data_IF_647199793893
#
_entry.id   IF_647199793893
#
_cell.length_a   1.000
_cell.length_b   1.000
_cell.length_c   1.000
_cell.angle_alpha   90.00
_cell.angle_beta   90.00
_cell.angle_gamma   90.00
#
_symmetry.space_group_name_H-M   'P 1'
#
loop_
_entity.id
_entity.type
_entity.pdbx_description
1 polymer ?
#
# COMPACT_ATOMS: atom_id res chain seq x y z
N UNK A 1 -20.62 13.72 14.99
CA UNK A 1 -21.94 12.90 14.11
C UNK A 1 -21.93 11.26 14.81
N UNK A 2 -22.68 10.37 14.19
CA UNK A 2 -23.12 9.05 14.29
C UNK A 2 -23.06 8.35 13.42
N UNK A 3 -22.38 7.77 12.56
CA UNK A 3 -22.56 7.56 11.14
C UNK A 3 -22.08 5.28 11.21
N UNK A 4 -22.68 4.95 10.21
CA UNK A 4 -22.67 3.61 10.20
C UNK A 4 -21.53 3.34 9.14
N UNK A 5 -20.80 2.87 8.54
CA UNK A 5 -19.47 1.98 7.71
C UNK A 5 -20.11 1.14 7.21
N UNK A 6 -20.50 0.78 5.62
CA UNK A 6 -20.64 -0.42 4.65
C UNK A 6 -19.70 -0.55 3.96
N UNK A 7 -19.07 -1.85 3.79
CA UNK A 7 -17.85 -2.70 2.74
C UNK A 7 -18.78 -3.26 1.76
N UNK A 8 -18.86 -2.67 0.60
CA UNK A 8 -19.47 -4.11 -0.53
C UNK A 8 -18.38 -4.45 -1.36
N UNK A 9 -17.85 -5.47 -1.32
CA UNK A 9 -16.68 -6.04 -2.50
C UNK A 9 -17.15 -7.00 -3.73
N UNK A 10 -16.73 -6.21 -4.60
CA UNK A 10 -17.25 -7.38 -6.23
C UNK A 10 -15.98 -7.00 -6.72
N UNK A 11 -15.84 -8.16 -8.15
CA UNK A 11 -14.80 -7.89 -9.24
C UNK A 11 -14.50 -6.50 -9.48
N UNK A 12 -13.33 -5.95 -9.37
CA UNK A 12 -12.88 -4.96 -10.54
C UNK A 12 -13.38 -4.15 -12.07
N UNK A 13 -14.16 -5.45 -12.59
CA UNK A 13 -14.91 -5.29 -13.62
C UNK A 13 -16.10 -5.24 -13.75
N UNK A 14 -16.47 -5.60 -12.42
CA UNK A 14 -18.22 -5.64 -12.34
C UNK A 14 -18.90 -4.55 -11.54
N UNK A 15 -20.10 -5.14 -10.89
CA UNK A 15 -20.94 -4.36 -9.89
C UNK A 15 -21.24 -5.02 -8.53
N UNK A 16 -21.97 -3.85 -7.83
CA UNK A 16 -22.24 -4.35 -6.57
C UNK A 16 -23.01 -5.86 -6.23
N UNK A 17 -23.46 -5.65 -7.51
CA UNK A 17 -24.80 -7.05 -7.63
C UNK A 17 -24.00 -8.26 -7.91
N UNK A 18 -22.43 -8.32 -8.27
CA UNK A 18 -21.40 -9.57 -8.04
C UNK A 18 -20.96 -9.34 -6.64
N UNK A 19 -21.54 -9.03 -6.08
CA UNK A 19 -20.65 -8.56 -4.46
C UNK A 19 -20.28 -10.45 -3.94
N UNK A 20 -19.29 -10.16 -3.82
CA UNK A 20 -18.30 -11.48 -2.82
C UNK A 20 -18.53 -11.51 -1.90
N UNK A 21 -18.81 -10.25 -1.31
CA UNK A 21 -18.68 -9.94 0.44
C UNK A 21 -19.61 -8.49 0.58
N UNK A 22 -20.35 -8.90 1.29
CA UNK A 22 -20.78 -7.29 2.21
C UNK A 22 -20.80 -7.49 3.50
N UNK A 23 -20.63 -6.23 4.14
CA UNK A 23 -20.64 -5.65 5.19
C UNK A 23 -21.16 -4.60 5.66
N UNK A 24 -21.98 -4.31 6.81
CA UNK A 24 -22.50 -2.89 7.64
C UNK A 24 -22.07 -2.94 9.13
N UNK A 25 -21.43 -1.94 9.58
CA UNK A 25 -21.83 -1.73 10.73
C UNK A 25 -22.98 -2.35 11.85
N UNK A 26 -22.94 -2.90 12.23
CA UNK A 26 -24.36 -3.12 13.55
C UNK A 26 -24.65 -1.96 14.00
N UNK A 27 -23.75 -1.22 14.57
CA UNK A 27 -23.95 -0.48 15.57
C UNK A 27 -23.26 1.43 14.99
N UNK A 28 -23.86 2.41 14.74
CA UNK A 28 -23.50 3.41 14.93
C UNK A 28 -22.15 4.31 15.42
N UNK A 29 -21.28 4.56 14.88
CA UNK A 29 -19.99 4.98 15.46
C UNK A 29 -20.18 6.05 15.89
N UNK A 30 -19.95 6.74 16.77
CA UNK A 30 -20.18 8.42 17.16
C UNK A 30 -18.25 9.23 16.94
N UNK A 31 -18.14 10.40 16.23
CA UNK A 31 -17.42 11.23 15.34
C UNK A 31 -17.67 12.23 16.27
N UNK A 32 -16.55 12.33 16.96
CA UNK A 32 -16.24 14.02 17.40
C UNK A 32 -15.99 15.34 16.27
N UNK A 33 -16.97 16.44 16.61
CA UNK A 33 -15.61 17.31 16.18
C UNK A 33 -14.17 17.76 16.34
N UNK A 34 -13.27 17.70 14.91
CA UNK A 34 -12.02 17.64 14.51
C UNK A 34 -11.63 16.27 15.07
N UNK A 35 -11.94 15.38 15.36
CA UNK A 35 -11.48 13.73 15.72
C UNK A 35 -11.77 12.96 14.74
N UNK A 36 -10.96 11.64 14.31
CA UNK A 36 -10.86 11.02 13.57
C UNK A 36 -11.27 9.21 14.45
N UNK A 37 -11.81 8.23 14.14
CA UNK A 37 -11.75 6.99 14.48
C UNK A 37 -12.16 6.09 13.79
N UNK A 38 -11.18 5.19 13.91
CA UNK A 38 -10.77 3.88 13.24
C UNK A 38 -11.80 3.06 13.37
N UNK A 39 -12.39 2.60 12.24
CA UNK A 39 -13.88 1.54 12.25
C UNK A 39 -13.02 0.39 11.31
N UNK A 40 -12.82 -0.64 12.27
CA UNK A 40 -12.66 -2.22 12.16
C UNK A 40 -13.69 -3.70 11.59
N UNK A 41 -13.82 -4.30 10.79
CA UNK A 41 -14.69 -5.18 10.82
C UNK A 41 -14.42 -6.64 10.13
N UNK A 42 -14.17 -7.75 10.70
CA UNK A 42 -13.60 -9.14 10.35
C UNK A 42 -14.89 -9.82 9.41
N UNK A 43 -14.89 -10.12 8.18
CA UNK A 43 -15.63 -10.70 7.17
C UNK A 43 -15.00 -11.51 6.55
N UNK A 44 -15.71 -12.93 6.11
CA UNK A 44 -15.37 -14.05 5.28
C UNK A 44 -16.06 -13.53 3.75
N UNK A 45 -15.24 -13.67 3.15
CA UNK A 45 -15.44 -13.93 1.25
C UNK A 45 -15.36 -15.07 0.96
N UNK A 46 -16.53 -15.05 0.13
CA UNK A 46 -16.66 -16.63 -0.38
C UNK A 46 -16.81 -16.84 -1.85
N UNK A 47 -15.81 -17.32 -2.80
CA UNK A 47 -15.78 -17.88 -4.03
C UNK A 47 -14.97 -16.58 -4.34
N UNK A 48 -13.75 -16.08 -3.84
CA UNK A 48 -13.04 -15.13 -4.48
C UNK A 48 -11.92 -15.96 -5.26
N UNK A 49 -11.42 -15.23 -6.45
CA UNK A 49 -9.99 -15.80 -7.41
C UNK A 49 -8.79 -14.74 -6.50
N UNK A 50 -7.71 -15.48 -6.20
CA UNK A 50 -6.65 -15.07 -5.56
C UNK A 50 -6.10 -14.22 -6.59
N UNK A 51 -5.16 -13.20 -6.05
CA UNK A 51 -4.55 -12.45 -7.11
C UNK A 51 -3.51 -13.26 -7.20
N UNK A 52 -2.50 -13.90 -8.01
CA UNK A 52 -1.14 -13.54 -8.64
C UNK A 52 -0.53 -13.50 -9.33
N UNK A 53 0.85 -13.84 -9.67
CA UNK A 53 1.62 -13.10 -10.77
C UNK A 53 1.35 -13.04 -11.88
N UNK A 54 0.53 -14.14 -12.24
CA UNK A 54 0.25 -14.61 -13.73
C UNK A 54 -1.75 -14.38 -13.85
N UNK A 55 -2.27 -14.37 -12.68
CA UNK A 55 -3.41 -14.05 -12.65
C UNK A 55 -3.96 -12.64 -11.71
N UNK A 56 -3.63 -11.78 -11.91
CA UNK A 56 -3.75 -10.31 -10.89
C UNK A 56 -5.39 -9.86 -10.58
N UNK A 57 -6.38 -10.98 -10.45
CA UNK A 57 -7.48 -10.59 -9.73
C UNK A 57 -7.92 -9.39 -8.90
N UNK A 58 -8.11 -8.34 -9.44
CA UNK A 58 -8.51 -7.49 -8.92
C UNK A 58 -9.63 -7.15 -8.06
N UNK A 59 -10.67 -6.66 -6.97
CA UNK A 59 -11.62 -6.71 -6.88
C UNK A 59 -11.82 -4.82 -6.14
N UNK A 60 -12.83 -4.37 -6.22
CA UNK A 60 -13.09 -3.29 -6.05
C UNK A 60 -13.33 -3.33 -4.57
N UNK A 61 -13.50 -2.55 -3.46
CA UNK A 61 -13.62 -2.43 -1.63
C UNK A 61 -14.58 -1.26 -1.86
N UNK A 62 -16.22 -1.11 -2.19
CA UNK A 62 -16.39 -0.06 -2.43
C UNK A 62 -17.26 0.67 -0.99
N UNK A 63 -16.30 1.43 0.02
CA UNK A 63 -16.76 2.20 1.38
C UNK A 63 -17.53 3.46 1.37
N UNK A 64 -18.69 2.83 1.69
CA UNK A 64 -19.72 3.94 1.82
C UNK A 64 -19.93 4.27 3.78
N UNK A 65 -19.95 5.72 3.87
CA UNK A 65 -20.36 6.10 5.60
C UNK A 65 -21.59 6.73 5.13
N UNK A 66 -22.54 5.97 5.93
CA UNK A 66 -24.16 6.22 5.98
C UNK A 66 -24.38 7.57 7.36
N UNK A 67 -25.09 8.09 7.39
CA UNK A 67 -25.29 8.74 8.44
C UNK A 67 -27.30 8.97 8.29
N UNK A 68 -27.65 8.98 9.09
CA UNK A 68 -29.23 8.88 9.04
C UNK A 68 -30.30 7.85 8.03
N UNK A 69 -29.15 6.83 7.80
CA UNK A 69 -29.90 6.06 6.53
C UNK A 69 -29.87 6.08 5.14
N UNK A 70 -29.32 7.53 5.35
CA UNK A 70 -28.09 8.16 3.55
C UNK A 70 -26.51 7.50 3.66
N UNK A 71 -26.40 7.55 2.53
CA UNK A 71 -25.01 7.71 2.10
C UNK A 71 -24.09 9.42 2.27
N UNK A 72 -23.53 9.53 2.98
CA UNK A 72 -23.09 10.55 3.11
C UNK A 72 -21.27 11.11 2.06
N UNK A 73 -20.62 10.01 2.59
CA UNK A 73 -19.29 9.61 1.97
C UNK A 73 -19.34 8.00 1.00
N UNK A 74 -18.15 8.44 0.23
CA UNK A 74 -18.16 7.32 -0.74
C UNK A 74 -16.60 6.74 -1.10
N UNK A 75 -16.00 5.81 -0.42
CA UNK A 75 -14.49 5.58 -1.57
C UNK A 75 -14.40 4.14 -1.18
N UNK A 76 -13.56 4.22 -2.81
CA UNK A 76 -13.21 2.90 -3.46
C UNK A 76 -11.66 2.55 -3.41
N UNK A 77 -11.60 1.09 -3.49
CA UNK A 77 -10.23 1.13 -3.14
C UNK A 77 -10.08 -0.50 -3.86
N UNK A 78 -8.73 -0.62 -4.17
CA UNK A 78 -8.72 -1.65 -5.00
C UNK A 78 -8.01 -2.48 -4.24
N UNK A 79 -8.47 -4.18 -4.37
CA UNK A 79 -7.72 -5.18 -3.68
C UNK A 79 -8.10 -6.38 -4.34
N UNK A 80 -6.70 -7.03 -3.70
CA UNK A 80 -6.42 -8.63 -4.16
C UNK A 80 -6.33 -9.59 -3.24
N UNK A 81 -6.82 -10.29 -3.34
CA UNK A 81 -7.33 -11.52 -2.43
C UNK A 81 -5.53 -12.96 -2.28
N UNK A 82 -4.93 -12.47 -1.42
CA UNK A 82 -3.79 -13.58 -1.43
C UNK A 82 -3.01 -13.03 -0.37
N UNK A 83 -1.99 -14.68 0.07
CA UNK A 83 -1.23 -14.93 0.90
C UNK A 83 0.10 -15.15 0.63
N UNK A 84 1.01 -14.90 1.65
CA UNK A 84 2.26 -14.80 1.68
C UNK A 84 3.64 -15.96 2.33
N UNK A 85 4.16 -16.23 2.35
CA UNK A 85 5.39 -16.48 3.74
C UNK A 85 6.18 -16.83 3.30
N UNK A 86 6.98 -16.58 4.31
CA UNK A 86 8.85 -16.63 3.96
C UNK A 86 9.10 -17.59 5.03
N UNK A 87 9.69 -19.15 4.29
CA UNK A 87 10.23 -20.36 4.87
C UNK A 87 12.06 -20.21 4.79
N UNK A 88 12.18 -20.49 6.41
CA UNK A 88 13.55 -20.41 5.74
C UNK A 88 14.69 -21.61 5.35
N UNK A 89 13.66 -22.73 4.91
CA UNK A 89 13.70 -24.32 4.13
C UNK A 89 13.10 -23.96 2.54
N UNK A 90 11.99 -23.70 2.68
CA UNK A 90 11.29 -23.75 1.49
C UNK A 90 11.31 -22.33 0.21
N UNK A 91 12.09 -21.25 1.10
CA UNK A 91 11.12 -19.92 0.37
C UNK A 91 10.48 -18.87 0.54
N UNK A 92 10.41 -18.33 -0.89
CA UNK A 92 9.15 -17.40 -0.58
C UNK A 92 7.70 -18.24 -1.04
N UNK A 93 6.53 -18.42 -0.81
CA UNK A 93 4.99 -18.53 -1.19
C UNK A 93 4.41 -17.76 -1.38
N UNK A 94 3.87 -17.83 -2.75
CA UNK A 94 2.46 -17.33 -2.42
C UNK A 94 1.07 -17.75 -2.98
N UNK A 95 0.18 -17.57 -2.27
CA UNK A 95 -1.16 -18.66 -2.27
C UNK A 95 -0.48 -20.17 -2.22
N UNK A 96 0.39 -20.12 -1.05
CA UNK A 96 0.85 -21.59 -0.53
C UNK A 96 1.82 -22.77 -2.20
N UNK A 97 1.99 -21.55 -3.11
CA UNK A 97 2.99 -22.03 -4.45
C UNK A 97 4.17 -21.55 -4.43
N UNK A 98 5.54 -21.92 -4.02
CA UNK A 98 6.68 -21.78 -4.10
C UNK A 98 6.99 -20.99 -5.30
N UNK A 99 7.67 -20.18 -5.29
CA UNK A 99 7.85 -19.23 -6.10
C UNK A 99 9.55 -18.58 -6.17
N UNK A 100 10.13 -18.16 -7.25
CA UNK A 100 11.17 -17.41 -7.32
C UNK A 100 11.13 -15.77 -7.27
N UNK A 101 11.13 -15.18 -6.03
CA UNK A 101 11.16 -13.75 -6.59
C UNK A 101 12.46 -13.41 -7.96
N UNK A 102 11.70 -12.81 -9.47
CA UNK A 102 12.82 -12.74 -10.61
C UNK A 102 12.37 -11.28 -11.22
N UNK A 103 13.08 -10.38 -10.67
CA UNK A 103 13.24 -8.94 -11.31
C UNK A 103 13.79 -8.14 -11.32
N UNK A 104 14.04 -6.75 -11.47
CA UNK A 104 14.93 -6.07 -10.99
C UNK A 104 15.13 -4.74 -10.11
N UNK A 105 15.48 -4.35 -9.86
CA UNK A 105 15.86 -2.59 -9.03
C UNK A 105 15.60 -1.86 -9.44
N UNK A 106 14.91 -0.85 -9.12
CA UNK A 106 13.87 0.32 -10.29
C UNK A 106 14.08 1.37 -8.84
N UNK A 107 14.34 1.90 -9.81
CA UNK A 107 14.25 4.23 -9.24
C UNK A 107 13.66 4.71 -10.05
N UNK A 108 12.95 5.55 -8.73
CA UNK A 108 12.57 6.62 -9.67
C UNK A 108 13.28 7.34 -10.52
N UNK A 109 12.78 6.85 -12.36
CA UNK A 109 13.55 7.61 -12.96
C UNK A 109 12.55 7.41 -13.94
N UNK A 110 12.33 8.32 -14.93
CA UNK A 110 11.41 8.32 -16.49
C UNK A 110 12.29 8.93 -17.41
N UNK A 111 13.59 8.78 -17.30
CA UNK A 111 14.40 9.54 -18.08
C UNK A 111 13.77 10.80 -18.18
N UNK A 112 13.86 11.28 -19.76
CA UNK A 112 13.38 12.71 -20.12
C UNK A 112 12.91 13.28 -19.14
N UNK A 113 11.58 12.83 -18.13
CA UNK A 113 10.19 13.05 -17.52
C UNK A 113 11.36 13.47 -16.06
N UNK A 114 12.56 12.84 -15.64
CA UNK A 114 12.91 12.84 -14.40
C UNK A 114 12.24 12.10 -13.66
N UNK A 115 12.06 12.78 -12.27
CA UNK A 115 11.26 11.86 -11.11
C UNK A 115 10.10 12.02 -10.62
N UNK A 116 9.52 12.14 -12.05
CA UNK A 116 8.17 12.01 -12.01
C UNK A 116 6.94 11.01 -11.85
N UNK A 117 6.13 11.36 -10.86
CA UNK A 117 5.50 9.52 -10.80
C UNK A 117 3.93 10.09 -12.02
N UNK A 118 3.95 9.59 -12.93
CA UNK A 118 2.93 9.44 -14.09
C UNK A 118 2.50 8.49 -14.16
N UNK A 119 1.14 8.02 -13.87
CA UNK A 119 0.48 7.02 -14.49
C UNK A 119 0.94 5.76 -15.48
N UNK A 120 0.54 6.37 -17.00
CA UNK A 120 1.05 5.95 -17.92
C UNK A 120 2.31 5.34 -18.36
N UNK A 121 3.11 6.35 -17.77
CA UNK A 121 5.16 6.08 -18.13
C UNK A 121 5.33 5.07 -17.01
N UNK A 122 4.72 4.95 -15.75
CA UNK A 122 5.16 4.27 -14.77
C UNK A 122 4.37 2.79 -15.40
N UNK A 123 3.11 2.58 -15.98
CA UNK A 123 2.78 1.23 -16.05
C UNK A 123 3.24 0.67 -17.53
N UNK A 124 3.70 1.42 -18.27
CA UNK A 124 4.57 1.33 -19.14
C UNK A 124 6.17 0.62 -19.12
N UNK A 125 6.50 1.09 -17.71
CA UNK A 125 7.79 0.67 -17.08
C UNK A 125 7.69 -1.04 -16.45
N UNK A 126 6.87 -1.02 -16.16
CA UNK A 126 5.82 -2.06 -15.44
C UNK A 126 5.41 -3.30 -16.47
N UNK A 127 4.81 -2.66 -17.68
CA UNK A 127 4.80 -3.52 -18.92
C UNK A 127 5.94 -3.82 -19.50
N UNK A 128 6.80 -3.33 -20.07
CA UNK A 128 8.10 -3.72 -20.20
C UNK A 128 8.79 -4.92 -19.15
N UNK A 129 8.90 -4.77 -17.80
CA UNK A 129 9.33 -5.80 -16.95
C UNK A 129 8.65 -6.65 -16.81
N UNK A 130 7.73 -7.23 -17.15
CA UNK A 130 6.41 -7.59 -17.16
C UNK A 130 6.77 -8.78 -18.74
N UNK A 131 6.92 -8.41 -19.54
CA UNK A 131 7.65 -8.84 -21.32
C UNK A 131 8.37 -9.43 -21.14
N UNK A 132 9.56 -8.75 -20.13
CA UNK A 132 10.63 -9.82 -19.62
C UNK A 132 10.89 -10.79 -19.03
N UNK A 133 9.44 -11.00 -17.88
CA UNK A 133 9.54 -11.97 -17.68
C UNK A 133 9.75 -11.80 -16.12
N UNK A 134 9.42 -10.71 -15.64
CA UNK A 134 9.63 -9.91 -14.64
C UNK A 134 8.37 -10.42 -13.27
N UNK A 135 8.23 -11.02 -12.14
CA UNK A 135 7.54 -11.42 -11.52
C UNK A 135 7.13 -10.44 -10.32
N UNK A 136 8.38 -9.65 -9.92
CA UNK A 136 9.14 -8.82 -8.91
C UNK A 136 9.76 -7.41 -9.01
N UNK A 137 9.90 -6.28 -8.38
CA UNK A 137 9.99 -5.22 -8.16
C UNK A 137 11.17 -4.79 -7.21
N UNK A 138 12.18 -4.54 -7.03
CA UNK A 138 12.66 -3.82 -5.70
C UNK A 138 12.45 -2.91 -5.92
N UNK A 139 12.16 -1.45 -5.16
CA UNK A 139 11.95 -0.29 -5.34
C UNK A 139 13.21 0.17 -4.69
N UNK A 140 13.80 0.98 -5.03
CA UNK A 140 15.40 1.38 -4.71
C UNK A 140 15.74 2.90 -4.13
N UNK A 141 15.55 3.28 -3.48
CA UNK A 141 15.34 3.08 -2.11
C UNK A 141 14.79 3.79 -0.92
N UNK A 142 13.54 4.22 -1.46
CA UNK A 142 13.17 4.83 -1.54
C UNK A 142 11.28 4.53 -1.36
N UNK A 143 10.25 4.51 -0.84
CA UNK A 143 8.88 4.19 -0.66
C UNK A 143 8.73 4.20 -2.14
N UNK A 144 7.46 3.26 -3.00
CA UNK A 144 7.32 3.27 -3.89
C UNK A 144 6.01 4.22 -4.02
N UNK A 145 5.70 5.36 -5.41
CA UNK A 145 4.81 5.99 -5.33
C UNK A 145 3.66 5.27 -5.97
N UNK A 146 1.94 5.81 -5.91
CA UNK A 146 0.99 5.35 -5.91
C UNK A 146 0.75 4.76 -7.61
N UNK A 147 1.14 5.22 -8.58
CA UNK A 147 0.96 4.85 -9.65
C UNK A 147 1.62 3.96 -9.96
N UNK A 148 3.29 3.73 -9.11
CA UNK A 148 3.50 1.65 -9.34
C UNK A 148 3.30 0.98 -8.55
N UNK A 149 2.54 1.36 -7.71
CA UNK A 149 1.95 0.30 -6.64
C UNK A 149 0.26 -0.21 -7.26
N UNK A 150 -0.38 0.43 -8.37
CA UNK A 150 -1.52 0.56 -8.78
C UNK A 150 -0.89 -0.33 -9.87
N UNK A 151 -0.03 -0.13 -11.12
CA UNK A 151 0.38 -0.50 -12.21
C UNK A 151 0.96 -1.84 -11.82
N UNK A 152 1.47 -2.51 -10.88
CA UNK A 152 1.76 -3.69 -9.89
C UNK A 152 1.29 -4.39 -10.01
N UNK A 153 0.22 -3.96 -9.16
CA UNK A 153 -1.31 -4.52 -8.79
C UNK A 153 -1.82 -5.28 -9.91
N UNK A 154 -2.34 -4.04 -11.14
CA UNK A 154 -3.06 -4.39 -12.42
C UNK A 154 -2.16 -5.39 -12.61
N UNK A 155 -1.47 -5.23 -13.51
CA UNK A 155 -0.11 -6.54 -13.81
C UNK A 155 0.74 -7.74 -13.39
N UNK A 156 0.37 -7.68 -12.41
CA UNK A 156 0.80 -8.95 -11.67
C UNK A 156 2.23 -9.26 -11.07
N UNK A 157 2.60 -7.77 -10.76
CA UNK A 157 3.97 -7.41 -9.80
C UNK A 157 4.13 -7.60 -8.68
N UNK A 158 5.12 -8.19 -8.16
CA UNK A 158 5.27 -8.25 -6.42
C UNK A 158 6.14 -7.26 -6.13
N UNK A 159 5.83 -6.45 -5.47
CA UNK A 159 6.96 -5.07 -4.75
C UNK A 159 7.32 -5.56 -3.72
N UNK A 160 9.07 -5.42 -3.50
CA UNK A 160 9.87 -4.99 -2.39
C UNK A 160 10.37 -3.55 -2.50
N UNK A 161 9.07 -3.15 -1.08
CA UNK A 161 9.51 -1.32 -0.62
C UNK A 161 10.15 -1.04 -0.08
N UNK A 162 11.19 -0.25 0.32
CA UNK A 162 12.09 0.28 1.04
C UNK A 162 11.57 1.87 1.37
N UNK A 163 11.88 1.83 3.12
CA UNK A 163 12.26 2.84 3.95
C UNK A 163 12.70 4.21 3.15
N UNK A 164 14.07 3.65 2.91
CA UNK A 164 15.04 4.80 3.12
C UNK A 164 16.45 3.36 2.70
N UNK A 165 17.81 4.82 1.95
CA UNK A 165 18.75 3.66 1.88
C UNK A 165 20.01 3.63 3.37
N UNK A 166 19.94 4.22 4.01
CA UNK A 166 20.61 4.40 5.20
C UNK A 166 20.11 4.07 6.63
N UNK A 167 20.83 3.20 7.19
CA UNK A 167 19.56 2.84 8.56
C UNK A 167 20.60 2.97 9.54
N UNK A 168 21.37 2.09 9.85
CA UNK A 168 22.33 2.69 11.46
C UNK A 168 23.94 3.57 11.10
N UNK A 169 24.33 2.89 10.04
CA UNK A 169 25.49 3.26 9.65
C UNK A 169 25.81 4.06 8.27
N UNK A 170 26.14 5.63 8.47
CA UNK A 170 26.57 6.27 7.21
C UNK A 170 26.68 5.50 6.35
N UNK A 171 25.95 5.77 4.84
CA UNK A 171 26.91 5.64 3.96
C UNK A 171 27.62 5.77 3.07
N UNK A 172 28.86 5.25 2.81
CA UNK A 172 29.90 6.26 1.91
C UNK A 172 31.05 7.16 2.76
N UNK A 173 30.94 6.84 3.85
CA UNK A 173 31.22 8.15 4.92
C UNK A 173 30.68 9.36 4.69
N UNK A 174 29.03 9.76 4.29
CA UNK A 174 28.16 10.94 4.45
C UNK A 174 27.99 11.10 5.65
N UNK A 175 28.46 12.67 6.29
CA UNK A 175 28.01 12.77 7.65
C UNK A 175 26.61 13.18 7.95
N UNK A 176 25.71 13.29 6.82
CA UNK A 176 24.30 14.01 6.62
C UNK A 176 23.47 12.46 6.12
N UNK A 177 23.77 11.46 6.42
CA UNK A 177 23.18 10.11 6.51
C UNK A 177 22.11 10.25 8.11
N UNK A 178 21.39 9.23 7.58
CA UNK A 178 19.96 8.84 8.40
C UNK A 178 20.49 8.60 9.83
N UNK A 179 21.27 8.07 9.87
CA UNK A 179 22.11 7.46 11.26
C UNK A 179 22.93 8.88 12.28
N UNK A 180 22.89 9.96 11.65
CA UNK A 180 22.90 11.28 12.23
C UNK A 180 21.51 11.51 13.08
N UNK A 181 20.40 11.15 12.59
CA UNK A 181 19.30 11.60 13.06
C UNK A 181 18.65 10.50 14.17
N UNK A 182 19.03 9.46 14.07
CA UNK A 182 18.27 8.21 14.43
C UNK A 182 17.82 7.98 16.41
N UNK A 183 18.61 9.36 16.70
CA UNK A 183 18.93 9.21 18.03
C UNK A 183 18.84 10.76 18.80
N UNK A 184 17.89 11.58 17.39
CA UNK A 184 18.13 12.60 17.86
C UNK A 184 16.02 12.88 17.61
N UNK A 185 16.11 13.83 18.72
CA UNK A 185 14.08 14.35 18.68
C UNK A 185 14.08 15.43 17.29
N UNK A 186 13.13 15.65 16.85
CA UNK A 186 12.45 17.13 16.23
C UNK A 186 12.19 18.21 16.96
N UNK A 187 12.77 19.55 16.59
CA UNK A 187 13.49 20.26 17.25
C UNK A 187 12.11 21.03 17.28
N UNK A 188 11.10 21.23 16.57
CA UNK A 188 9.68 22.18 16.55
C UNK A 188 9.11 20.97 15.68
N UNK A 189 7.38 21.38 16.33
CA UNK A 189 6.47 21.02 15.49
C UNK A 189 6.21 21.13 13.88
N UNK A 190 6.29 20.31 12.70
CA UNK A 190 6.28 20.67 11.68
C UNK A 190 5.16 20.00 10.76
N UNK A 191 4.46 20.71 10.53
CA UNK A 191 2.87 20.78 9.78
C UNK A 191 2.85 19.95 7.98
N UNK A 192 3.86 20.00 7.93
CA UNK A 192 4.44 19.50 6.42
C UNK A 192 4.66 18.20 6.48
N UNK A 193 5.65 18.33 7.47
CA UNK A 193 6.01 16.85 7.63
C UNK A 193 5.15 15.94 8.41
N UNK A 194 4.08 16.57 8.98
CA UNK A 194 3.32 15.91 10.14
C UNK A 194 4.50 15.06 11.17
N UNK A 195 5.22 16.06 11.68
CA UNK A 195 5.96 15.88 13.01
C UNK A 195 5.75 16.10 13.95
N UNK A 196 5.11 15.91 15.37
CA UNK A 196 5.63 16.80 16.33
C UNK A 196 6.75 16.84 17.11
N UNK A 197 6.90 18.51 17.84
CA UNK A 197 7.92 18.63 18.63
C UNK A 197 8.72 17.36 19.28
N UNK A 198 9.47 16.94 19.52
CA UNK A 198 10.37 15.89 20.54
C UNK A 198 9.92 14.81 20.20
N UNK A 199 9.83 14.17 18.63
CA UNK A 199 8.96 12.87 18.35
C UNK A 199 10.88 12.54 18.29
N UNK A 200 10.79 10.97 18.02
CA UNK A 200 12.37 10.13 17.60
C UNK A 200 12.18 10.41 16.34
N UNK A 201 13.30 10.74 15.88
CA UNK A 201 13.00 10.81 14.04
C UNK A 201 13.46 9.60 13.58
N UNK A 202 13.50 8.86 13.90
CA UNK A 202 13.54 7.11 13.28
C UNK A 202 12.20 6.41 13.83
N UNK A 203 11.53 7.07 14.64
CA UNK A 203 9.95 6.22 14.86
C UNK A 203 8.89 7.63 13.78
N UNK A 204 9.37 8.48 13.43
CA UNK A 204 8.66 9.44 12.64
C UNK A 204 8.46 8.59 11.08
N UNK A 205 9.86 8.42 10.67
CA UNK A 205 10.12 7.77 9.14
C UNK A 205 9.61 6.85 8.92
N UNK A 206 10.20 5.58 10.12
CA UNK A 206 9.68 4.11 9.94
C UNK A 206 8.25 4.39 9.97
N UNK A 207 7.32 4.75 11.11
CA UNK A 207 5.94 5.09 11.39
C UNK A 207 5.51 5.48 10.06
N UNK A 208 5.44 7.39 9.97
CA UNK A 208 5.07 7.19 8.29
C UNK A 208 5.21 6.43 6.87
N UNK A 209 6.15 5.38 6.91
CA UNK A 209 6.39 4.68 6.08
C UNK A 209 5.31 3.66 6.13
N UNK A 210 5.52 2.91 7.54
CA UNK A 210 4.79 1.69 7.70
C UNK A 210 2.77 2.40 7.19
N UNK A 211 2.66 3.36 8.08
CA UNK A 211 1.26 3.66 7.68
C UNK A 211 1.07 3.89 6.59
N UNK A 212 1.88 4.59 5.43
CA UNK A 212 2.21 5.10 4.20
C UNK A 212 1.53 3.37 3.42
N UNK A 213 2.69 2.38 3.55
CA UNK A 213 2.44 0.74 2.65
C UNK A 213 1.10 0.45 3.29
N UNK A 214 0.27 0.63 3.97
CA UNK A 214 -1.29 -0.46 4.27
C UNK A 214 -2.18 0.20 3.91
N UNK A 215 -2.21 1.28 2.77
CA UNK A 215 -3.02 2.16 2.10
C UNK A 215 -3.48 1.28 0.73
#
# INVERSE_FOLDING_TARGET
ASVKVKHTIYPKNGTAEQAVATFESQEAVAVEKGKSKDVSADFTASGVQLWSTTTPNLYTVKTEVLMDGATVDTYETDYGFRYFAFDKNNGFTLNGQKMKLQGVCMHHDQGALGSVANDRSTERQVEILKMMGCNSIRVTHNPASDELIDACNKHGILVIDEAFDGWVAPKNGNSNDYAKWFNKETESDNEIMGAAANMPWAQFDLTAMIESGQN
#
